data_IF_081052178828
#
_entry.id   IF_081052178828
#
_cell.length_a   1.000
_cell.length_b   1.000
_cell.length_c   1.000
_cell.angle_alpha   90.00
_cell.angle_beta   90.00
_cell.angle_gamma   90.00
#
_symmetry.space_group_name_H-M   'P 1'
#
loop_
_entity.id
_entity.type
_entity.pdbx_description
1 polymer ?
#
# COMPACT_ATOMS: atom_id res chain seq x y z
N UNK A 1 -17.25 6.93 23.57
CA UNK A 1 -17.12 7.37 22.00
C UNK A 1 -18.52 6.92 21.74
N UNK A 2 -18.87 5.94 22.27
CA UNK A 2 -20.02 5.15 21.71
C UNK A 2 -21.44 5.70 22.29
N UNK A 3 -21.41 5.76 23.77
CA UNK A 3 -21.99 7.18 24.71
C UNK A 3 -22.27 8.26 24.43
N UNK A 4 -20.92 8.94 23.82
CA UNK A 4 -21.38 10.46 23.06
C UNK A 4 -21.75 10.61 21.84
N UNK A 5 -21.90 9.19 21.01
CA UNK A 5 -23.02 9.06 20.13
C UNK A 5 -23.73 8.84 20.18
N UNK A 6 -24.48 7.86 21.40
CA UNK A 6 -25.68 6.97 21.52
C UNK A 6 -26.36 8.54 22.09
N UNK A 7 -25.91 9.51 22.98
CA UNK A 7 -26.38 10.81 23.53
C UNK A 7 -26.48 11.84 21.95
N UNK A 8 -25.68 12.10 21.21
CA UNK A 8 -25.87 12.90 19.98
C UNK A 8 -27.01 12.49 19.03
N UNK A 9 -27.30 11.15 18.87
CA UNK A 9 -28.67 10.45 18.29
C UNK A 9 -29.71 10.78 18.42
N UNK A 10 -29.66 10.90 20.37
CA UNK A 10 -30.81 10.73 21.46
C UNK A 10 -31.45 12.29 21.10
N UNK A 11 -30.63 13.32 21.20
CA UNK A 11 -30.58 14.39 20.94
C UNK A 11 -30.83 15.06 19.96
N UNK A 12 -30.72 14.14 18.67
CA UNK A 12 -30.98 14.62 17.38
C UNK A 12 -31.88 13.96 16.53
N UNK A 13 -32.13 12.73 17.26
CA UNK A 13 -33.68 11.94 16.84
C UNK A 13 -33.25 11.50 15.11
N UNK A 14 -31.40 11.70 14.80
CA UNK A 14 -31.12 11.17 13.56
C UNK A 14 -30.04 9.66 13.85
N UNK A 15 -29.72 9.31 13.12
CA UNK A 15 -28.37 8.26 13.03
C UNK A 15 -27.57 9.36 12.50
N UNK A 16 -26.25 9.24 13.71
CA UNK A 16 -25.09 9.86 13.70
C UNK A 16 -24.03 8.65 13.15
N UNK A 17 -22.73 8.92 12.50
CA UNK A 17 -21.55 8.67 12.07
C UNK A 17 -20.64 9.01 12.50
N UNK A 18 -19.25 8.53 12.72
CA UNK A 18 -17.90 9.47 12.21
C UNK A 18 -17.46 9.22 11.11
N UNK A 19 -17.08 10.50 10.23
CA UNK A 19 -16.42 10.77 9.32
C UNK A 19 -14.99 10.74 9.52
N UNK A 20 -13.80 10.00 9.08
CA UNK A 20 -12.84 10.54 8.82
C UNK A 20 -12.54 11.65 8.01
N UNK A 21 -11.64 12.40 8.95
CA UNK A 21 -11.02 13.81 8.51
C UNK A 21 -9.68 13.54 7.85
N UNK A 22 -8.87 14.60 7.23
CA UNK A 22 -7.96 14.30 7.26
C UNK A 22 -7.03 14.27 8.41
N UNK A 23 -6.06 13.51 8.51
CA UNK A 23 -4.71 13.68 9.33
C UNK A 23 -4.73 15.45 10.07
N UNK A 24 -4.90 15.36 10.98
CA UNK A 24 -5.13 13.92 12.14
C UNK A 24 -5.92 13.68 12.33
N UNK A 25 -6.45 12.35 11.81
CA UNK A 25 -7.61 10.92 12.04
C UNK A 25 -7.93 10.44 12.97
N UNK A 26 -8.89 10.92 14.33
CA UNK A 26 -9.02 10.21 15.44
C UNK A 26 -9.85 8.73 14.85
N UNK A 27 -10.96 8.45 14.20
CA UNK A 27 -10.92 7.68 13.84
C UNK A 27 -10.39 6.61 13.10
N UNK A 28 -9.31 7.15 12.38
CA UNK A 28 -8.12 6.24 11.52
C UNK A 28 -6.80 5.77 12.54
N UNK A 29 -6.67 7.02 13.49
CA UNK A 29 -5.65 5.96 15.07
C UNK A 29 -6.25 4.99 15.62
N UNK A 30 -7.70 5.35 16.16
CA UNK A 30 -8.35 4.08 16.62
C UNK A 30 -8.02 2.97 15.67
N UNK A 31 -8.41 2.35 14.18
CA UNK A 31 -7.99 1.40 13.29
C UNK A 31 -7.05 1.11 13.77
N UNK A 32 -5.92 2.22 13.07
CA UNK A 32 -4.45 1.63 13.66
C UNK A 32 -4.23 0.91 14.77
N UNK A 33 -4.41 1.10 15.61
CA UNK A 33 -3.89 0.83 17.28
C UNK A 33 -4.96 -0.46 17.42
N UNK A 34 -6.10 -0.52 17.17
CA UNK A 34 -6.91 -1.88 17.03
C UNK A 34 -6.20 -2.99 16.51
N UNK A 35 -5.80 -2.65 15.17
CA UNK A 35 -4.94 -3.54 14.12
C UNK A 35 -3.56 -3.89 14.59
N UNK A 36 -2.81 -2.71 15.24
CA UNK A 36 -1.36 -2.83 15.21
C UNK A 36 -1.21 -4.08 16.91
N UNK A 37 -2.60 -3.69 17.91
CA UNK A 37 -3.09 -4.32 19.20
C UNK A 37 -3.48 -5.78 18.40
N UNK A 38 -4.39 -6.25 17.40
CA UNK A 38 -4.50 -7.54 17.02
C UNK A 38 -3.27 -8.38 16.28
N UNK A 39 -2.40 -7.53 15.64
CA UNK A 39 -1.32 -8.09 15.10
C UNK A 39 -0.41 -8.20 16.15
N UNK A 40 0.22 -8.17 17.14
CA UNK A 40 1.02 -8.03 18.25
C UNK A 40 0.55 -9.07 18.86
N UNK A 41 -0.54 -9.08 19.19
CA UNK A 41 -1.45 -10.23 20.31
C UNK A 41 -1.13 -11.42 19.05
N UNK A 42 -1.08 -11.65 17.68
CA UNK A 42 -1.19 -13.10 17.38
C UNK A 42 0.50 -13.37 16.80
N UNK A 43 1.03 -12.33 17.75
CA UNK A 43 2.56 -12.87 17.64
C UNK A 43 3.54 -12.51 16.46
N UNK A 44 3.23 -11.05 16.24
CA UNK A 44 3.48 -10.14 15.20
C UNK A 44 4.49 -9.63 15.09
N UNK A 45 5.51 -9.04 14.76
CA UNK A 45 6.55 -8.54 15.19
C UNK A 45 6.55 -7.11 14.47
N UNK A 46 6.29 -5.98 15.14
CA UNK A 46 6.56 -4.84 14.47
C UNK A 46 7.60 -3.47 14.85
N UNK A 47 8.14 -3.83 13.23
CA UNK A 47 9.39 -2.25 13.77
C UNK A 47 9.11 -1.17 13.16
N UNK A 48 8.78 -0.31 13.95
CA UNK A 48 8.76 1.00 13.42
C UNK A 48 9.98 2.30 13.33
N UNK A 49 9.73 3.51 12.59
CA UNK A 49 11.02 4.02 12.62
C UNK A 49 12.64 3.58 12.03
N UNK A 50 12.02 2.36 11.01
CA UNK A 50 13.23 2.26 10.13
C UNK A 50 12.38 2.03 8.82
N UNK A 51 13.35 2.22 7.81
CA UNK A 51 13.17 2.20 6.66
C UNK A 51 13.88 1.08 5.98
N UNK A 52 13.29 0.31 4.76
CA UNK A 52 13.71 -0.56 4.17
C UNK A 52 13.74 -0.10 2.57
N UNK A 53 15.25 0.25 2.35
CA UNK A 53 15.31 0.40 1.73
C UNK A 53 16.33 0.03 0.10
N UNK A 54 16.97 -1.73 0.07
CA UNK A 54 16.63 -2.17 -1.04
C UNK A 54 16.14 -3.30 -0.44
N UNK A 55 15.74 -4.67 -2.08
CA UNK A 55 15.88 -5.69 -1.81
C UNK A 55 16.47 -6.60 -3.09
N UNK A 56 16.89 -7.44 -2.45
CA UNK A 56 17.58 -8.74 -3.59
C UNK A 56 16.90 -9.59 -3.92
N UNK A 57 16.87 -9.38 -5.33
CA UNK A 57 16.69 -10.86 -5.68
C UNK A 57 17.20 -11.42 -6.51
N UNK A 58 17.56 -12.59 -6.09
CA UNK A 58 18.43 -13.88 -6.88
C UNK A 58 17.47 -14.85 -7.30
N UNK A 59 17.84 -15.94 -8.73
CA UNK A 59 16.82 -16.79 -9.05
C UNK A 59 15.80 -16.98 -9.03
N UNK A 60 15.13 -15.54 -9.49
CA UNK A 60 13.46 -15.80 -9.19
C UNK A 60 13.33 -15.75 -7.77
N UNK A 61 13.66 -15.37 -7.14
CA UNK A 61 13.29 -14.99 -5.37
C UNK A 61 13.93 -14.21 -4.89
N UNK A 62 13.24 -13.53 -4.02
CA UNK A 62 13.71 -12.56 -2.73
C UNK A 62 14.72 -12.96 -1.78
N UNK A 63 15.76 -12.76 -1.61
CA UNK A 63 17.27 -13.96 -0.50
C UNK A 63 17.01 -12.87 0.49
N UNK A 64 16.94 -11.51 0.62
CA UNK A 64 17.00 -11.01 1.91
C UNK A 64 16.39 -9.30 1.76
N UNK A 65 16.16 -8.47 2.20
CA UNK A 65 15.88 -7.29 2.62
C UNK A 65 17.00 -6.17 3.19
N UNK A 66 17.37 -5.30 2.77
CA UNK A 66 18.25 -4.24 3.65
C UNK A 66 17.49 -3.26 4.21
N UNK A 67 17.31 -3.11 5.62
CA UNK A 67 16.83 -1.75 6.56
C UNK A 67 17.82 -1.18 7.42
N UNK A 68 17.26 0.25 6.78
CA UNK A 68 17.85 1.29 7.17
C UNK A 68 17.69 1.66 8.77
N UNK A 69 18.77 1.56 9.16
CA UNK A 69 18.73 2.04 10.97
C UNK A 69 19.67 2.60 11.18
N UNK A 70 19.54 3.87 12.35
CA UNK A 70 20.15 5.47 12.39
C UNK A 70 21.51 5.13 12.11
N UNK A 71 22.62 3.94 11.68
CA UNK A 71 23.27 4.50 10.83
C UNK A 71 24.18 3.25 10.29
N UNK A 72 23.25 2.54 10.07
CA UNK A 72 23.95 0.85 9.23
C UNK A 72 22.56 0.10 8.74
N UNK A 73 23.00 -0.43 7.72
CA UNK A 73 21.85 -1.54 6.73
C UNK A 73 22.33 -2.83 7.61
N UNK A 74 21.09 -3.05 7.74
CA UNK A 74 20.66 -4.44 8.40
C UNK A 74 19.97 -5.59 7.54
N UNK A 75 20.23 -6.97 7.24
CA UNK A 75 19.73 -7.71 6.37
C UNK A 75 18.51 -7.82 6.98
N UNK A 76 17.55 -8.76 6.55
CA UNK A 76 16.14 -8.99 6.81
C UNK A 76 15.91 -10.53 6.06
N UNK A 77 16.07 -12.10 6.42
CA UNK A 77 15.69 -12.83 5.55
C UNK A 77 14.34 -13.08 5.97
N UNK A 78 13.33 -13.85 5.03
CA UNK A 78 11.95 -14.78 4.82
C UNK A 78 12.10 -15.23 4.15
N UNK A 79 10.75 -16.40 4.41
CA UNK A 79 10.56 -17.09 3.75
C UNK A 79 9.81 -16.50 2.28
N UNK A 80 8.78 -15.55 2.62
CA UNK A 80 8.15 -14.74 2.13
C UNK A 80 8.04 -13.06 2.50
N UNK A 81 7.71 -12.40 1.36
CA UNK A 81 7.84 -11.30 1.41
C UNK A 81 6.59 -10.50 0.86
N UNK A 82 6.06 -9.13 1.33
CA UNK A 82 5.37 -8.83 1.03
C UNK A 82 5.03 -7.23 0.68
N UNK A 83 5.12 -6.65 -0.35
CA UNK A 83 5.35 -5.09 -0.55
C UNK A 83 3.82 -4.31 -0.31
N UNK A 84 3.71 -4.08 0.66
CA UNK A 84 2.37 -3.12 1.35
C UNK A 84 2.67 -1.42 1.32
N UNK A 85 3.73 -0.77 0.87
CA UNK A 85 4.10 0.40 0.85
C UNK A 85 3.49 1.42 0.62
N UNK A 86 1.88 1.19 -0.35
CA UNK A 86 1.13 1.83 -0.71
C UNK A 86 1.65 3.09 -2.20
N UNK A 87 0.94 3.21 -2.66
CA UNK A 87 1.00 4.08 -4.19
C UNK A 87 2.20 5.32 -4.04
N UNK A 88 1.89 6.18 -4.34
CA UNK A 88 2.38 7.43 -4.75
C UNK A 88 2.44 8.18 -4.00
N UNK A 89 1.35 8.17 -2.71
CA UNK A 89 0.63 9.40 -1.74
C UNK A 89 1.59 8.48 -0.60
N UNK A 90 1.48 6.80 -0.40
CA UNK A 90 2.25 5.95 0.76
C UNK A 90 3.58 5.94 0.48
N UNK A 91 3.99 6.64 -0.40
CA UNK A 91 5.48 6.41 -0.78
C UNK A 91 6.13 5.21 -0.96
N UNK A 92 5.18 4.28 -1.31
CA UNK A 92 5.79 2.92 -2.16
C UNK A 92 5.83 3.09 -3.61
N UNK A 93 5.63 3.94 -3.91
CA UNK A 93 6.06 4.62 -5.51
C UNK A 93 6.53 6.17 -5.26
N UNK A 94 7.48 5.90 -5.94
CA UNK A 94 8.42 7.44 -5.98
C UNK A 94 8.55 7.91 -7.48
N UNK A 95 8.43 9.58 -7.29
CA UNK A 95 8.35 10.70 -8.65
C UNK A 95 8.99 11.65 -8.69
N UNK A 96 9.76 11.72 -9.73
CA UNK A 96 10.42 13.10 -9.96
C UNK A 96 9.88 14.21 -10.13
N UNK A 97 10.59 15.22 -10.61
CA UNK A 97 9.53 16.79 -11.28
C UNK A 97 10.51 16.54 -13.07
N UNK A 98 11.24 15.31 -12.86
CA UNK A 98 11.41 14.93 -14.87
C UNK A 98 10.78 13.91 -15.33
N UNK A 99 9.45 13.23 -14.44
CA UNK A 99 8.79 12.65 -14.49
C UNK A 99 9.28 10.81 -14.87
N UNK A 100 9.93 10.79 -13.63
CA UNK A 100 10.62 9.34 -13.39
C UNK A 100 9.87 8.55 -12.73
N UNK A 101 9.12 7.98 -12.75
CA UNK A 101 8.48 6.80 -11.87
C UNK A 101 9.23 5.55 -11.35
N UNK A 102 9.26 5.05 -10.15
CA UNK A 102 9.99 4.02 -9.51
C UNK A 102 9.22 3.39 -8.69
N UNK A 103 9.33 1.81 -7.98
CA UNK A 103 9.36 1.40 -6.70
C UNK A 103 10.70 1.35 -5.97
N UNK A 104 10.96 1.97 -4.85
CA UNK A 104 12.32 2.26 -4.34
C UNK A 104 12.76 0.98 -3.68
N UNK A 105 12.28 0.00 -3.61
CA UNK A 105 12.89 -1.46 -2.35
C UNK A 105 13.82 -2.48 -3.72
N UNK A 106 12.93 -2.69 -4.56
CA UNK A 106 13.13 -3.94 -5.48
C UNK A 106 13.24 -2.76 -7.01
N UNK A 107 13.42 -1.90 -7.34
CA UNK A 107 12.71 -1.47 -8.90
C UNK A 107 12.63 -2.23 -9.71
N UNK A 108 11.07 -2.44 -9.20
CA UNK A 108 10.08 -3.36 -10.03
C UNK A 108 9.37 -2.24 -10.94
N UNK A 109 9.41 -3.08 -11.93
CA UNK A 109 8.51 -2.20 -13.39
C UNK A 109 7.18 -1.55 -12.96
N UNK A 110 7.16 -0.15 -12.54
CA UNK A 110 5.87 0.35 -12.87
C UNK A 110 5.59 0.71 -13.69
N UNK A 111 3.85 0.55 -14.09
CA UNK A 111 3.00 0.95 -14.86
C UNK A 111 2.87 2.54 -14.88
N UNK A 112 3.32 3.09 -15.28
CA UNK A 112 3.29 4.45 -15.77
C UNK A 112 3.71 5.13 -16.80
N UNK A 113 3.11 6.42 -16.89
CA UNK A 113 3.68 7.58 -18.53
C UNK A 113 4.72 8.24 -17.95
N UNK A 114 5.58 7.78 -18.70
CA UNK A 114 6.72 8.69 -18.32
C UNK A 114 6.46 10.28 -19.02
N UNK A 115 5.41 10.38 -20.10
CA UNK A 115 5.16 11.92 -19.48
C UNK A 115 4.59 12.68 -18.59
N UNK A 116 4.80 13.39 -17.79
CA UNK A 116 4.84 14.10 -17.38
C UNK A 116 3.24 14.95 -17.32
N UNK A 117 2.83 15.38 -18.25
CA UNK A 117 2.20 16.35 -18.99
C UNK A 117 0.67 15.56 -18.83
N UNK A 118 0.84 14.23 -19.00
CA UNK A 118 -0.56 13.19 -18.99
C UNK A 118 -0.68 13.07 -17.30
N UNK A 119 -0.32 12.75 -16.22
CA UNK A 119 -0.55 12.17 -14.90
C UNK A 119 -1.80 13.28 -14.70
N UNK A 120 -2.06 14.15 -15.11
CA UNK A 120 -3.22 14.68 -14.46
C UNK A 120 -3.94 14.95 -15.54
N UNK A 121 -5.35 15.50 -15.04
CA UNK A 121 -6.72 15.40 -16.01
C UNK A 121 -6.39 16.75 -15.87
N UNK A 122 -7.06 17.76 -16.53
CA UNK A 122 -7.17 19.41 -16.68
C UNK A 122 -8.02 19.70 -15.62
N UNK A 123 -8.87 18.89 -14.99
CA UNK A 123 -9.65 18.96 -13.84
C UNK A 123 -9.39 18.16 -12.96
N UNK A 124 -9.12 19.31 -11.45
CA UNK A 124 -8.99 18.61 -10.48
C UNK A 124 -9.88 17.54 -9.88
N UNK A 125 -11.29 17.90 -10.02
CA UNK A 125 -12.03 16.92 -9.68
C UNK A 125 -13.09 16.34 -11.01
N UNK A 126 -11.88 15.20 -11.54
CA UNK A 126 -12.21 14.83 -12.84
C UNK A 126 -13.06 13.92 -12.85
N UNK A 127 -14.40 12.89 -13.30
CA UNK A 127 -15.02 12.21 -13.40
C UNK A 127 -14.34 10.70 -13.36
N UNK A 128 -13.03 11.11 -14.47
CA UNK A 128 -12.36 9.56 -14.88
C UNK A 128 -11.14 9.64 -13.91
N UNK A 129 -10.88 10.25 -12.89
CA UNK A 129 -9.95 10.49 -11.82
C UNK A 129 -8.47 11.07 -12.58
N UNK A 130 -7.58 10.67 -11.76
CA UNK A 130 -6.36 11.36 -11.96
C UNK A 130 -5.63 10.23 -12.50
N UNK A 131 -5.34 10.37 -13.80
CA UNK A 131 -4.34 9.30 -14.72
C UNK A 131 -2.83 8.35 -13.08
N UNK A 132 -2.14 9.50 -12.95
CA UNK A 132 -1.34 9.15 -11.97
C UNK A 132 -1.70 8.20 -10.84
N UNK A 133 -2.92 8.51 -10.24
CA UNK A 133 -3.90 7.17 -9.59
C UNK A 133 -4.21 5.94 -9.61
N UNK A 134 -3.77 5.12 -10.73
CA UNK A 134 -3.73 4.18 -11.05
C UNK A 134 -2.42 3.65 -11.15
N UNK A 135 -1.28 4.50 -10.97
CA UNK A 135 0.36 3.97 -11.77
C UNK A 135 0.71 3.04 -10.44
N UNK A 136 1.26 1.84 -10.62
CA UNK A 136 1.63 1.01 -9.79
C UNK A 136 2.37 -0.28 -10.23
N UNK A 137 2.30 -1.54 -9.80
CA UNK A 137 3.24 -2.73 -9.75
C UNK A 137 2.26 -3.50 -10.89
N UNK A 138 2.20 -3.82 -11.72
CA UNK A 138 1.34 -5.27 -12.29
C UNK A 138 1.70 -6.78 -11.83
N UNK A 139 0.51 -7.12 -11.35
CA UNK A 139 0.92 -8.31 -11.14
C UNK A 139 -0.27 -9.68 -11.64
N UNK A 140 0.31 -10.94 -11.23
CA UNK A 140 -0.39 -11.97 -11.57
C UNK A 140 -1.62 -12.26 -10.55
N UNK A 141 -2.61 -13.47 -10.90
CA UNK A 141 -3.78 -13.86 -10.18
C UNK A 141 -3.25 -14.17 -8.58
N UNK A 142 -1.98 -14.41 -8.43
CA UNK A 142 -1.32 -15.31 -7.31
C UNK A 142 -0.83 -13.45 -6.48
N UNK A 143 -1.11 -12.57 -7.08
CA UNK A 143 -0.50 -10.96 -6.65
C UNK A 143 0.96 -11.28 -6.61
N UNK A 144 2.09 -11.94 -7.24
CA UNK A 144 3.29 -11.67 -7.74
C UNK A 144 3.13 -10.33 -8.48
N UNK A 145 4.43 -9.97 -8.41
CA UNK A 145 4.59 -8.76 -9.91
C UNK A 145 5.38 -9.63 -10.72
N UNK A 146 4.52 -8.78 -12.10
CA UNK A 146 5.51 -9.44 -13.14
C UNK A 146 5.95 -8.71 -14.37
N UNK A 147 6.80 -9.25 -15.17
CA UNK A 147 7.82 -8.42 -15.89
C UNK A 147 6.98 -8.49 -17.51
N UNK A 148 7.74 -7.09 -18.13
CA UNK A 148 6.39 -6.70 -19.42
C UNK A 148 6.28 -8.34 -20.36
N UNK A 149 6.92 -9.23 -19.77
CA UNK A 149 6.22 -10.86 -20.47
C UNK A 149 4.96 -11.66 -19.68
N UNK A 150 4.72 -10.83 -18.76
CA UNK A 150 3.83 -10.96 -17.90
C UNK A 150 4.28 -12.05 -17.07
N UNK A 151 5.80 -12.84 -16.68
CA UNK A 151 6.13 -13.49 -16.28
C UNK A 151 6.62 -13.17 -14.76
N UNK A 152 6.66 -13.79 -13.60
CA UNK A 152 6.50 -13.32 -12.53
C UNK A 152 7.90 -13.17 -12.02
N UNK A 153 7.85 -11.82 -11.48
CA UNK A 153 9.93 -11.61 -10.74
C UNK A 153 10.30 -12.11 -9.93
N UNK A 154 9.70 -12.48 -8.45
CA UNK A 154 9.85 -13.26 -7.87
C UNK A 154 8.67 -14.43 -7.26
N UNK A 155 9.13 -15.31 -6.98
CA UNK A 155 7.89 -16.39 -6.50
C UNK A 155 7.68 -16.29 -5.34
N UNK A 156 8.78 -15.97 -4.35
CA UNK A 156 8.07 -15.11 -2.79
C UNK A 156 7.60 -14.07 -2.60
N UNK A 157 7.65 -13.00 -3.81
CA UNK A 157 7.09 -11.41 -3.62
C UNK A 157 5.81 -11.43 -4.19
N UNK A 158 4.87 -10.66 -3.07
CA UNK A 158 3.35 -10.54 -3.24
C UNK A 158 3.23 -8.93 -3.30
N UNK A 159 2.29 -8.43 -4.40
CA UNK A 159 2.20 -6.85 -3.83
C UNK A 159 0.52 -6.69 -3.31
N UNK A 160 0.56 -5.53 -2.29
CA UNK A 160 -1.12 -5.27 -1.54
C UNK A 160 -0.96 -4.42 -1.79
N UNK A 161 -2.58 -4.07 -1.88
CA UNK A 161 -3.10 -2.95 -1.55
C UNK A 161 -2.96 -1.68 -2.66
N UNK A 162 -2.81 -0.59 -1.95
CA UNK A 162 -2.39 0.69 -3.01
C UNK A 162 -1.28 0.69 -4.15
N UNK A 163 -0.32 -0.16 -4.09
CA UNK A 163 1.04 -0.17 -5.11
C UNK A 163 0.75 -1.22 -6.34
N UNK A 164 -0.69 -1.53 -6.23
CA UNK A 164 -1.22 -2.69 -7.68
C UNK A 164 -1.60 -1.51 -8.43
N UNK A 165 -1.14 -1.52 -9.82
CA UNK A 165 -1.44 -1.16 -10.79
C UNK A 165 -2.82 -0.86 -11.11
N UNK A 166 -3.54 0.07 -11.60
CA UNK A 166 -4.78 -0.10 -12.26
C UNK A 166 -6.19 0.38 -11.12
N UNK A 167 -5.54 0.07 -9.94
CA UNK A 167 -6.30 0.49 -8.41
C UNK A 167 -6.43 1.92 -8.24
N UNK A 168 -7.32 2.63 -9.06
CA UNK A 168 -8.36 3.76 -8.68
C UNK A 168 -8.70 3.87 -6.99
N UNK A 169 -8.18 3.96 -6.09
CA UNK A 169 -8.98 3.35 -4.66
C UNK A 169 -8.79 4.87 -4.39
N UNK A 170 -8.66 6.28 -4.52
CA UNK A 170 -9.37 7.23 -4.39
C UNK A 170 -10.76 7.65 -5.13
N UNK A 171 -11.03 7.28 -6.51
CA UNK A 171 -12.18 7.56 -6.94
C UNK A 171 -13.09 6.51 -6.29
N UNK A 172 -12.63 4.96 -6.52
CA UNK A 172 -13.30 4.14 -5.88
C UNK A 172 -13.91 4.28 -4.93
N UNK A 173 -13.33 4.84 -3.94
CA UNK A 173 -13.30 4.94 -2.47
C UNK A 173 -13.36 3.14 -1.28
N UNK A 174 -12.60 2.94 -1.66
CA UNK A 174 -12.00 1.38 -1.83
C UNK A 174 -10.71 0.90 -1.09
N UNK A 175 -10.12 1.87 -1.06
CA UNK A 175 -8.92 1.83 -0.29
C UNK A 175 -8.29 0.63 0.27
N UNK A 176 -9.17 0.61 2.20
CA UNK A 176 -9.32 -0.58 2.70
C UNK A 176 -9.86 -1.75 2.57
N UNK A 177 -10.52 -2.11 1.64
CA UNK A 177 -11.58 -3.10 0.59
C UNK A 177 -10.73 -3.96 0.02
N UNK A 178 -9.62 -3.08 -0.56
CA UNK A 178 -8.12 -3.60 -1.41
C UNK A 178 -7.53 -3.98 -0.82
N UNK A 179 -6.67 -3.61 0.25
CA UNK A 179 -5.97 -3.70 1.23
C UNK A 179 -6.35 -5.11 2.04
N UNK A 180 -7.69 -5.14 2.85
CA UNK A 180 -7.99 -6.48 2.59
C UNK A 180 -8.38 -7.77 1.85
N UNK A 181 -8.75 -7.47 0.91
CA UNK A 181 -8.83 -8.51 -0.34
C UNK A 181 -7.56 -8.79 -0.41
N UNK A 182 -6.24 -8.22 -0.78
CA UNK A 182 -5.33 -8.38 -1.65
C UNK A 182 -4.55 -9.32 -0.34
N UNK A 183 -4.30 -8.61 1.23
CA UNK A 183 -4.26 -9.51 2.14
C UNK A 183 -4.51 -10.93 1.77
N UNK A 184 -5.80 -11.12 2.00
CA UNK A 184 -6.74 -12.49 2.00
C UNK A 184 -6.54 -13.13 1.00
N UNK A 185 -6.34 -12.97 -0.45
CA UNK A 185 -5.40 -13.71 -1.39
C UNK A 185 -4.11 -13.91 -0.99
N UNK A 186 -3.15 -13.11 -0.50
CA UNK A 186 -1.79 -13.61 -0.44
C UNK A 186 -1.47 -14.50 0.45
N UNK A 187 -2.62 -14.36 1.40
CA UNK A 187 -2.46 -15.25 2.88
C UNK A 187 -2.88 -16.72 2.54
N UNK A 188 -3.66 -17.10 1.16
CA UNK A 188 -3.65 -17.84 0.91
C UNK A 188 -2.53 -18.86 -0.34
N UNK A 189 -1.32 -18.07 -0.25
CA UNK A 189 -0.43 -18.69 -1.35
C UNK A 189 0.69 -18.50 -0.14
N UNK A 190 0.58 -18.09 1.32
CA UNK A 190 1.93 -18.07 2.31
C UNK A 190 1.56 -19.38 3.43
N UNK A 191 0.41 -19.73 3.29
CA UNK A 191 -0.51 -20.74 4.74
C UNK A 191 0.21 -22.20 4.04
#
# INVERSE_FOLDING_TARGET
>A
HAEVLADLERMLGKTVFEISTLPPSVPGRRLFEGLKASFLQAGGRLIIGSKVVEGLIENGRVSQIQMETANRLKPLTAQYYVLATGGIYGGGIQTDMDGQVWEPVFGLPVESDANRHTWFSERFLSNAGQPVSQYGIKVNEKLNPVDSSQTPIAENLFIAGATIAGADWTRGRTGDGLALATAATITKQIA
#
